data_IF_298005368666
#
_entry.id   IF_298005368666
#
_cell.length_a   1.000
_cell.length_b   1.000
_cell.length_c   1.000
_cell.angle_alpha   90.00
_cell.angle_beta   90.00
_cell.angle_gamma   90.00
#
_symmetry.space_group_name_H-M   'P 1'
#
loop_
_entity.id
_entity.type
_entity.pdbx_description
1 polymer ?
#
# COMPACT_ATOMS: atom_id res chain seq x y z
N UNK A 1 -0.44 4.32 22.37
CA UNK A 1 0.89 5.78 21.54
C UNK A 1 1.95 5.32 21.26
N UNK A 2 2.12 4.86 20.26
CA UNK A 2 3.85 4.92 19.99
C UNK A 2 4.68 5.69 19.88
N UNK A 3 5.71 6.04 20.51
CA UNK A 3 6.97 6.53 21.24
C UNK A 3 7.92 7.02 20.28
N UNK A 4 7.56 5.72 19.25
CA UNK A 4 8.70 5.71 18.16
C UNK A 4 8.67 6.06 16.73
N UNK A 5 8.98 6.89 15.68
CA UNK A 5 8.77 6.99 15.00
C UNK A 5 8.68 5.26 13.49
N UNK A 6 7.82 5.37 12.77
CA UNK A 6 8.00 4.17 12.49
C UNK A 6 8.65 4.21 10.87
N UNK A 7 9.21 2.85 10.42
CA UNK A 7 10.00 3.24 8.99
C UNK A 7 9.18 2.15 8.27
N UNK A 8 8.21 2.55 6.72
CA UNK A 8 7.41 2.06 5.99
C UNK A 8 7.84 1.92 4.39
N UNK A 9 8.03 0.82 4.21
CA UNK A 9 8.51 -0.28 2.91
C UNK A 9 7.31 -0.33 2.16
N UNK A 10 6.97 0.57 0.93
CA UNK A 10 6.20 -0.05 -0.19
C UNK A 10 6.02 -0.52 -1.50
N UNK A 11 5.74 -2.06 -1.44
CA UNK A 11 6.33 -3.03 -2.46
C UNK A 11 4.36 -2.88 -3.55
N UNK A 12 4.96 -3.49 -4.90
CA UNK A 12 4.44 -3.08 -5.67
C UNK A 12 3.87 -2.11 -6.67
N UNK A 13 3.68 -2.09 -7.27
CA UNK A 13 2.51 -0.93 -7.82
C UNK A 13 3.11 0.78 -8.43
N UNK A 14 2.20 1.66 -7.94
CA UNK A 14 3.14 3.13 -8.55
C UNK A 14 4.17 3.49 -6.86
N UNK A 15 3.95 3.16 -5.86
CA UNK A 15 4.68 3.47 -5.15
C UNK A 15 5.45 2.05 -4.76
N UNK A 16 6.10 1.35 -5.29
CA UNK A 16 7.38 0.18 -5.18
C UNK A 16 8.29 1.07 -5.24
N UNK A 17 9.25 0.31 -3.99
CA UNK A 17 10.57 1.03 -3.37
C UNK A 17 10.39 2.05 -2.99
N UNK A 18 9.36 2.77 -2.67
CA UNK A 18 9.06 3.48 -1.54
C UNK A 18 9.16 3.87 -0.06
N UNK A 19 10.11 4.70 0.28
CA UNK A 19 10.35 4.46 1.82
C UNK A 19 9.31 5.64 2.39
N UNK A 20 8.79 5.71 3.69
CA UNK A 20 7.98 6.51 4.53
C UNK A 20 8.79 6.03 6.25
N UNK A 21 8.99 7.55 6.46
CA UNK A 21 9.05 7.94 7.96
C UNK A 21 7.81 8.11 8.46
N UNK A 22 7.29 7.95 9.28
CA UNK A 22 6.00 8.23 10.13
C UNK A 22 6.12 8.56 11.81
N UNK A 23 6.11 9.98 11.64
CA UNK A 23 6.29 10.01 13.10
C UNK A 23 5.45 9.66 13.65
N UNK A 24 5.62 9.37 15.46
CA UNK A 24 5.23 8.80 16.33
C UNK A 24 4.41 9.99 16.82
N UNK A 25 4.18 11.41 16.38
CA UNK A 25 2.78 11.89 16.88
C UNK A 25 1.40 11.54 15.97
N UNK A 26 2.15 10.61 14.77
CA UNK A 26 0.53 10.23 14.11
C UNK A 26 0.18 9.07 14.71
N UNK A 27 0.68 8.68 15.55
CA UNK A 27 0.48 7.04 15.99
C UNK A 27 0.19 5.40 15.33
N UNK A 28 0.21 4.63 15.29
CA UNK A 28 0.73 3.54 14.60
C UNK A 28 0.23 3.37 13.21
N UNK A 29 0.65 2.67 12.34
CA UNK A 29 0.70 2.62 11.18
C UNK A 29 -0.33 2.01 10.77
N UNK A 30 -1.34 2.93 10.30
CA UNK A 30 -2.90 2.04 9.62
C UNK A 30 -3.00 0.51 9.15
N UNK A 31 -3.80 -0.11 9.34
CA UNK A 31 -3.71 -1.47 8.78
C UNK A 31 -3.40 -1.47 6.99
N UNK A 32 -4.86 -0.41 6.58
CA UNK A 32 -4.65 -0.35 4.91
C UNK A 32 -4.18 1.35 4.95
N UNK A 33 -3.60 1.64 3.42
CA UNK A 33 -3.61 3.17 3.06
C UNK A 33 -4.40 2.66 1.33
N UNK A 34 -4.55 4.14 1.00
CA UNK A 34 -4.44 4.30 -0.27
C UNK A 34 -3.82 5.45 -1.18
N UNK A 35 -3.50 5.00 -2.19
CA UNK A 35 -2.60 5.78 -3.33
C UNK A 35 -3.43 6.29 -4.52
N UNK A 36 -4.12 7.62 -3.92
CA UNK A 36 -4.52 7.94 -5.18
C UNK A 36 -3.94 8.57 -6.40
N UNK A 37 -4.16 8.16 -7.29
CA UNK A 37 -3.62 9.52 -8.83
C UNK A 37 -4.75 10.14 -8.87
N UNK A 38 -4.38 11.53 -8.81
CA UNK A 38 -5.67 12.33 -9.77
C UNK A 38 -4.57 13.16 -10.33
N UNK A 39 -4.96 12.76 -11.76
CA UNK A 39 -4.73 13.40 -13.27
C UNK A 39 -6.28 14.15 -13.88
N UNK A 40 -5.99 14.70 -15.29
CA UNK A 40 -7.37 14.61 -15.95
C UNK A 40 -7.99 13.78 -16.60
N UNK A 41 -7.55 12.23 -16.11
CA UNK A 41 -8.11 10.84 -16.16
C UNK A 41 -8.89 10.55 -15.46
N UNK A 42 -9.51 9.09 -15.70
CA UNK A 42 -10.03 8.36 -14.17
C UNK A 42 -9.29 8.29 -13.32
N UNK A 43 -9.99 8.48 -12.35
CA UNK A 43 -9.12 8.35 -10.91
C UNK A 43 -8.74 7.14 -10.82
N UNK A 44 -7.57 6.35 -10.51
CA UNK A 44 -6.67 5.28 -9.79
C UNK A 44 -6.66 5.52 -8.55
N UNK A 45 -7.06 4.47 -7.91
CA UNK A 45 -6.71 3.84 -6.26
C UNK A 45 -6.54 2.90 -6.44
N UNK A 46 -4.70 2.70 -5.92
CA UNK A 46 -4.19 1.52 -5.44
C UNK A 46 -4.25 0.97 -3.91
N UNK A 47 -4.92 0.06 -3.21
CA UNK A 47 -4.88 -0.09 -2.03
C UNK A 47 -3.58 -1.11 -1.59
N UNK A 48 -3.47 -0.73 -0.13
CA UNK A 48 -2.02 -1.18 0.34
C UNK A 48 -2.58 -1.47 1.80
N UNK A 49 -1.55 -3.49 1.94
CA UNK A 49 -2.22 -3.95 2.96
C UNK A 49 -0.64 -3.82 3.81
N UNK A 50 -1.05 -3.17 5.05
CA UNK A 50 0.24 -3.15 6.20
C UNK A 50 0.66 -4.58 6.71
N UNK A 51 2.15 -5.23 6.59
CA UNK A 51 2.56 -6.20 6.89
C UNK A 51 3.44 -6.05 8.15
N UNK A 52 2.98 -5.98 9.51
CA UNK A 52 4.29 -5.12 10.66
C UNK A 52 5.71 -6.52 10.68
N UNK A 53 6.66 -5.57 10.47
CA UNK A 53 7.78 -6.55 11.10
C UNK A 53 8.67 -6.55 12.51
N UNK A 54 8.52 -5.01 13.02
CA UNK A 54 8.71 -4.71 14.38
C UNK A 54 7.45 -3.87 14.94
N UNK A 55 7.75 -3.07 15.68
CA UNK A 55 6.65 -1.99 16.68
C UNK A 55 7.21 -0.87 16.11
N UNK A 56 8.27 -0.65 15.27
CA UNK A 56 8.92 0.56 14.40
C UNK A 56 8.97 0.49 12.93
N UNK A 57 8.82 -0.68 12.62
CA UNK A 57 8.83 -1.08 11.03
C UNK A 57 7.65 -2.12 10.19
N UNK A 58 7.62 -1.42 9.40
CA UNK A 58 6.32 -2.93 7.94
C UNK A 58 6.93 -2.11 6.59
N UNK A 59 5.81 -3.03 6.24
CA UNK A 59 5.44 -3.43 4.62
C UNK A 59 4.35 -3.11 4.04
N UNK A 60 4.27 -2.14 3.12
CA UNK A 60 2.93 -1.90 2.74
C UNK A 60 2.65 -2.78 1.44
N UNK A 61 2.21 -3.84 1.01
CA UNK A 61 2.25 -4.41 -0.01
C UNK A 61 0.97 -4.70 -0.97
N UNK A 62 1.29 -4.10 -2.13
CA UNK A 62 -0.24 -3.82 -2.68
C UNK A 62 -1.37 -4.57 -3.09
N UNK A 63 -2.49 -4.65 -2.55
CA UNK A 63 -3.04 -5.39 -3.13
C UNK A 63 -3.69 -5.82 -4.25
N UNK A 64 -3.08 -6.75 -4.39
CA UNK A 64 -3.82 -7.65 -5.88
C UNK A 64 -5.30 -7.74 -5.64
N UNK A 65 -6.10 -6.85 -7.27
CA UNK A 65 -7.43 -6.72 -7.46
C UNK A 65 -7.31 -8.82 -7.84
N UNK A 66 -8.09 -9.19 -7.17
CA UNK A 66 -8.64 -10.97 -7.80
C UNK A 66 -9.40 -10.58 -9.06
N UNK A 67 -8.42 -10.88 -9.99
CA UNK A 67 -9.47 -10.54 -11.11
C UNK A 67 -10.43 -11.53 -11.14
N UNK A 68 -11.69 -11.93 -11.51
CA UNK A 68 -12.44 -13.08 -11.54
C UNK A 68 -12.26 -13.86 -12.48
N UNK A 69 -11.65 -15.39 -12.07
CA UNK A 69 -11.61 -16.27 -12.94
C UNK A 69 -12.29 -16.39 -14.29
N UNK A 70 -12.89 -15.74 -14.88
CA UNK A 70 -13.42 -15.92 -16.46
C UNK A 70 -13.46 -14.74 -17.46
N UNK A 71 -12.39 -14.27 -17.27
CA UNK A 71 -11.94 -13.57 -18.38
C UNK A 71 -10.88 -13.88 -18.92
N UNK A 72 -10.42 -15.71 -19.36
CA UNK A 72 -9.71 -15.85 -20.27
C UNK A 72 -10.23 -16.07 -21.65
N UNK A 73 -9.32 -14.80 -22.45
CA UNK A 73 -9.70 -14.73 -24.13
C UNK A 73 -9.39 -16.40 -24.12
N UNK A 74 -10.71 -16.60 -24.98
CA UNK A 74 -10.72 -18.10 -25.78
C UNK A 74 -9.41 -17.56 -27.07
N UNK A 75 -8.46 -18.55 -26.82
CA UNK A 75 -7.44 -18.46 -28.00
C UNK A 75 -8.20 -18.90 -29.11
N UNK A 76 -8.25 -17.79 -29.95
CA UNK A 76 -9.05 -18.47 -31.74
C UNK A 76 -7.71 -18.36 -32.39
#
# INVERSE_FOLDING_TARGET
MTDEDAVLLYVGGPLDGRVEVREARHGAPLPVVTHTHLHDGPKVVHVYDLHPLTPAAGVYHLRVAEVPADQSPAAR
#
